data_IF_044010213261
#
_entry.id   IF_044010213261
#
_cell.length_a   1.000
_cell.length_b   1.000
_cell.length_c   1.000
_cell.angle_alpha   90.00
_cell.angle_beta   90.00
_cell.angle_gamma   90.00
#
_symmetry.space_group_name_H-M   'P 1'
#
loop_
_entity.id
_entity.type
_entity.pdbx_description
1 polymer ?
#
# COMPACT_ATOMS: atom_id res chain seq x y z
N UNK A 1 -7.15 -13.13 14.71
CA UNK A 1 -6.38 -13.13 13.84
C UNK A 1 -6.81 -11.55 12.57
N UNK A 2 -5.93 -10.81 12.09
CA UNK A 2 -6.20 -9.72 11.44
C UNK A 2 -7.41 -9.95 10.61
N UNK A 3 -7.15 -11.15 9.70
CA UNK A 3 -7.65 -11.53 8.54
C UNK A 3 -9.00 -11.60 9.17
N UNK A 4 -9.28 -12.58 9.77
CA UNK A 4 -10.69 -12.98 10.72
C UNK A 4 -11.39 -11.36 11.35
N UNK A 5 -10.69 -10.62 11.96
CA UNK A 5 -11.85 -9.56 11.86
C UNK A 5 -11.74 -8.72 11.01
N UNK A 6 -11.04 -8.67 9.72
CA UNK A 6 -11.53 -7.55 8.61
C UNK A 6 -12.38 -8.01 7.76
N UNK A 7 -12.47 -9.76 7.92
CA UNK A 7 -14.03 -11.01 7.45
C UNK A 7 -15.20 -9.99 8.22
N UNK A 8 -15.16 -9.93 9.79
CA UNK A 8 -16.64 -9.93 10.29
C UNK A 8 -17.18 -8.13 9.79
N UNK A 9 -18.44 -8.53 9.28
CA UNK A 9 -18.74 -7.32 9.10
C UNK A 9 -19.94 -7.08 10.17
N UNK A 10 -19.64 -7.30 11.69
CA UNK A 10 -19.78 -6.85 12.55
C UNK A 10 -19.26 -5.19 13.00
N UNK A 11 -18.03 -5.13 12.74
CA UNK A 11 -16.80 -4.39 12.84
C UNK A 11 -16.93 -3.30 11.97
N UNK A 12 -16.62 -2.04 11.75
CA UNK A 12 -16.89 -1.05 11.12
C UNK A 12 -15.59 -0.75 10.66
N UNK A 13 -16.04 -0.08 9.58
CA UNK A 13 -15.16 0.39 8.33
C UNK A 13 -13.55 0.35 8.43
N UNK A 14 -13.37 1.74 9.54
CA UNK A 14 -11.78 2.09 9.94
C UNK A 14 -11.31 0.62 10.66
N UNK A 15 -11.97 0.43 11.40
CA UNK A 15 -11.12 -0.94 12.19
C UNK A 15 -11.04 -2.17 11.21
N UNK A 16 -11.93 -2.32 10.25
CA UNK A 16 -11.53 -3.15 9.21
C UNK A 16 -10.59 -3.11 8.28
N UNK A 17 -10.14 -1.90 8.01
CA UNK A 17 -9.17 -1.49 7.42
C UNK A 17 -7.97 -1.57 8.04
N UNK A 18 -8.08 -1.14 9.07
CA UNK A 18 -6.77 -1.26 10.59
C UNK A 18 -6.13 -2.57 10.42
N UNK A 19 -7.30 -3.65 10.57
CA UNK A 19 -6.96 -4.78 10.26
C UNK A 19 -6.18 -5.80 9.03
N UNK A 20 -6.89 -4.99 8.22
CA UNK A 20 -6.29 -5.54 6.97
C UNK A 20 -4.96 -5.06 6.43
N UNK A 21 -4.37 -3.64 6.87
CA UNK A 21 -3.20 -3.00 7.11
C UNK A 21 -2.19 -3.62 8.15
N UNK A 22 -2.57 -4.22 9.19
CA UNK A 22 -1.37 -4.93 10.05
C UNK A 22 -1.41 -5.96 9.69
N UNK A 23 -2.28 -6.89 9.09
CA UNK A 23 -1.79 -8.38 8.84
C UNK A 23 -1.50 -8.40 7.36
N UNK A 24 -1.36 -7.17 6.49
CA UNK A 24 -0.84 -7.00 5.33
C UNK A 24 0.86 -6.91 5.84
N UNK A 25 1.04 -5.78 7.07
CA UNK A 25 2.38 -5.65 7.33
C UNK A 25 3.31 -7.01 7.97
N UNK A 26 2.08 -8.13 8.23
CA UNK A 26 3.25 -8.79 8.71
C UNK A 26 3.41 -10.33 7.54
N UNK A 27 2.55 -9.80 6.69
CA UNK A 27 2.63 -10.59 5.63
C UNK A 27 3.91 -10.14 4.31
N UNK A 28 4.03 -8.85 4.36
CA UNK A 28 4.90 -8.22 3.38
C UNK A 28 5.93 -9.10 2.72
N UNK A 29 6.68 -9.70 3.61
CA UNK A 29 7.62 -10.37 3.21
C UNK A 29 7.44 -11.81 2.23
N UNK A 30 6.33 -12.61 2.54
CA UNK A 30 5.89 -13.71 2.08
C UNK A 30 4.65 -13.62 1.31
N UNK A 31 4.11 -12.59 1.30
CA UNK A 31 3.08 -12.77 0.18
C UNK A 31 3.18 -12.30 -1.00
N UNK A 32 2.73 -12.52 -1.78
CA UNK A 32 3.04 -12.10 -3.05
C UNK A 32 2.36 -10.27 -3.86
N UNK A 33 2.72 -9.65 -4.54
CA UNK A 33 1.98 -8.77 -4.85
C UNK A 33 0.73 -8.28 -5.03
N UNK A 34 0.16 -9.71 -6.14
CA UNK A 34 -1.13 -9.99 -6.62
C UNK A 34 -2.22 -10.21 -5.35
N UNK A 35 -1.21 -10.93 -4.16
CA UNK A 35 -2.23 -11.19 -2.95
C UNK A 35 -2.48 -10.11 -1.95
N UNK A 36 -0.95 -9.39 -1.76
CA UNK A 36 -1.66 -8.12 -1.19
C UNK A 36 -2.44 -6.95 -1.80
N UNK A 37 -2.65 -7.01 -2.85
CA UNK A 37 -3.59 -6.11 -3.82
C UNK A 37 -5.03 -6.38 -3.79
N UNK A 38 -4.85 -7.20 -3.55
CA UNK A 38 -6.54 -8.18 -3.07
C UNK A 38 -6.68 -7.76 -1.70
N UNK A 39 -5.53 -7.86 -1.43
CA UNK A 39 -5.82 -8.00 0.37
C UNK A 39 -6.12 -6.23 1.45
N UNK A 40 -5.37 -5.22 0.28
CA UNK A 40 -5.05 -3.98 0.30
C UNK A 40 -6.26 -2.96 -0.05
N UNK A 41 -6.45 -3.47 -1.31
CA UNK A 41 -6.90 -2.57 -2.19
C UNK A 41 -8.53 -1.60 -1.54
N UNK A 42 -9.26 -2.21 -1.07
CA UNK A 42 -10.26 -1.50 -0.45
C UNK A 42 -9.72 -0.34 0.83
N UNK A 43 -8.77 -0.39 1.12
CA UNK A 43 -7.69 0.27 2.38
C UNK A 43 -7.11 1.38 1.25
N UNK A 44 -7.30 1.68 0.18
CA UNK A 44 -6.21 2.62 -0.66
C UNK A 44 -6.99 3.73 -1.12
N UNK A 45 -8.42 3.85 -1.30
CA UNK A 45 -9.26 4.78 -1.31
C UNK A 45 -8.90 6.01 -1.24
N UNK A 46 -9.17 7.44 -1.70
CA UNK A 46 -8.89 8.66 -1.51
C UNK A 46 -9.73 8.93 0.22
N UNK A 47 -10.90 8.16 0.53
CA UNK A 47 -11.28 8.31 1.48
C UNK A 47 -11.29 7.78 3.15
N UNK A 48 -10.33 6.55 2.85
CA UNK A 48 -9.64 5.88 3.63
C UNK A 48 -8.86 6.10 4.75
N UNK A 49 -9.21 5.74 5.93
CA UNK A 49 -8.59 5.77 7.09
C UNK A 49 -6.81 5.55 7.02
N UNK A 50 -6.71 4.70 6.44
CA UNK A 50 -5.60 4.42 6.52
C UNK A 50 -5.04 3.74 5.26
N UNK A 51 -5.32 5.13 4.08
CA UNK A 51 -4.97 4.66 2.93
C UNK A 51 -3.38 5.26 2.42
N UNK A 52 -3.08 5.68 3.85
CA UNK A 52 -1.63 6.05 3.55
C UNK A 52 -0.85 4.88 3.60
N UNK A 53 -0.73 4.41 4.52
CA UNK A 53 0.01 3.15 5.19
C UNK A 53 -0.38 1.92 4.32
N UNK A 54 -1.48 1.69 4.24
CA UNK A 54 -1.98 0.83 2.45
C UNK A 54 -1.10 1.10 1.38
N UNK A 55 -1.31 2.36 0.75
CA UNK A 55 -0.63 2.57 -0.61
C UNK A 55 0.85 2.13 -0.65
N UNK A 56 1.44 2.86 0.99
CA UNK A 56 2.68 2.50 0.85
C UNK A 56 3.02 1.04 0.62
N UNK A 57 2.37 0.02 1.81
CA UNK A 57 2.72 -1.11 1.49
C UNK A 57 2.29 -1.56 0.63
N UNK A 58 1.30 -1.33 -0.57
CA UNK A 58 1.77 -1.46 -1.85
C UNK A 58 2.61 -1.71 -2.78
N UNK A 59 3.46 -0.38 -2.37
CA UNK A 59 4.06 0.27 -2.97
C UNK A 59 5.81 -0.56 -2.87
N UNK A 60 5.78 -1.34 -1.58
CA UNK A 60 6.93 -2.03 -1.06
C UNK A 60 6.86 -3.17 -1.59
N UNK A 61 5.57 -4.07 -1.47
CA UNK A 61 5.27 -5.40 -2.15
C UNK A 61 5.42 -5.36 -3.85
N UNK A 62 5.27 -4.44 -4.20
CA UNK A 62 5.62 -4.15 -5.91
C UNK A 62 6.75 -4.22 -5.79
N UNK A 63 7.86 -3.63 -5.68
CA UNK A 63 8.81 -3.59 -5.28
C UNK A 63 9.81 -4.20 -5.39
N UNK A 64 9.95 -5.30 -4.18
CA UNK A 64 9.96 -6.84 -3.83
C UNK A 64 9.82 -7.60 -5.11
N UNK A 65 8.60 -7.44 -5.74
CA UNK A 65 8.72 -8.50 -6.63
C UNK A 65 8.86 -7.80 -8.10
N UNK A 66 9.89 -7.12 -8.21
CA UNK A 66 10.30 -6.18 -9.12
C UNK A 66 9.49 -5.66 -10.28
N UNK A 67 8.23 -5.05 -9.63
CA UNK A 67 7.14 -4.37 -10.78
C UNK A 67 7.49 -2.79 -10.66
N UNK A 68 8.94 -2.57 -11.31
CA UNK A 68 8.73 -0.92 -11.15
C UNK A 68 7.13 -0.47 -11.71
N UNK A 69 6.24 -0.63 -12.88
CA UNK A 69 5.80 -0.13 -12.95
C UNK A 69 4.42 -0.03 -12.34
N UNK A 70 4.27 -0.73 -11.23
CA UNK A 70 3.34 -0.99 -10.22
C UNK A 70 3.64 -0.18 -9.25
N UNK A 71 5.10 -0.22 -8.64
CA UNK A 71 5.96 0.48 -7.80
C UNK A 71 5.43 2.17 -7.77
N UNK A 72 5.90 2.49 -9.27
CA UNK A 72 5.16 3.88 -9.81
C UNK A 72 4.15 4.51 -9.36
N UNK A 73 2.82 3.62 -10.07
CA UNK A 73 1.62 3.69 -9.67
C UNK A 73 1.57 3.97 -8.14
N UNK A 74 1.59 3.47 -7.29
CA UNK A 74 1.56 3.49 -5.56
C UNK A 74 2.05 4.71 -5.35
N UNK A 75 3.27 5.28 -5.86
CA UNK A 75 4.39 6.34 -5.42
C UNK A 75 3.44 7.71 -6.04
N UNK A 76 3.30 7.48 -7.44
CA UNK A 76 2.50 8.57 -7.53
C UNK A 76 1.26 9.12 -7.29
N UNK A 77 0.37 7.76 -6.47
CA UNK A 77 -1.08 8.41 -5.96
C UNK A 77 -0.35 8.65 -4.35
N UNK A 78 0.69 7.85 -3.93
CA UNK A 78 0.74 9.12 -2.52
C UNK A 78 1.33 10.41 -2.58
N UNK A 79 2.13 10.23 -3.89
CA UNK A 79 2.76 11.91 -4.42
C UNK A 79 1.66 13.08 -4.36
N UNK A 80 0.17 12.34 -5.34
CA UNK A 80 -0.70 13.51 -5.42
C UNK A 80 -1.64 13.25 -4.47
N UNK A 81 -1.66 12.55 -3.18
CA UNK A 81 -2.03 13.09 -1.92
C UNK A 81 -1.56 14.16 -1.08
N UNK A 82 -2.39 15.55 -1.05
CA UNK A 82 -1.96 16.50 -0.27
C UNK A 82 -2.14 16.14 1.01
N UNK A 83 -2.28 14.92 1.53
CA UNK A 83 -2.67 14.79 2.75
C UNK A 83 -1.75 14.02 3.56
N UNK A 84 -0.58 13.15 2.81
CA UNK A 84 0.31 11.84 3.00
C UNK A 84 1.40 12.87 3.86
N UNK A 85 1.45 12.43 5.03
CA UNK A 85 2.25 12.68 6.29
C UNK A 85 3.73 12.77 5.21
N UNK A 86 4.29 14.09 6.06
CA UNK A 86 5.94 14.04 5.42
C UNK A 86 6.53 12.94 5.39
N UNK A 87 6.79 12.28 6.76
CA UNK A 87 7.71 11.05 7.07
C UNK A 87 7.79 10.32 5.90
N UNK A 88 6.41 9.55 5.54
CA UNK A 88 5.74 9.05 4.72
C UNK A 88 6.24 9.24 2.93
N UNK A 89 5.82 10.67 3.00
CA UNK A 89 6.83 10.91 1.61
C UNK A 89 7.67 11.24 0.90
N UNK A 90 8.71 11.29 2.77
CA UNK A 90 9.83 11.18 1.98
C UNK A 90 10.26 9.67 1.46
N UNK A 91 9.76 8.30 2.70
CA UNK A 91 10.39 7.29 2.46
C UNK A 91 10.03 6.55 0.78
N UNK A 92 8.75 7.09 0.34
CA UNK A 92 8.46 7.43 -0.94
C UNK A 92 9.13 7.67 -2.11
N UNK A 93 9.45 9.30 -1.62
CA UNK A 93 10.61 9.66 -2.51
C UNK A 93 12.25 8.88 -2.63
N UNK A 94 12.32 8.30 -1.47
CA UNK A 94 13.82 7.77 -1.91
C UNK A 94 13.49 6.14 -2.25
N UNK A 95 12.46 5.63 -1.80
CA UNK A 95 11.90 4.93 -3.02
C UNK A 95 11.86 4.71 -4.17
N UNK A 96 11.53 5.93 -4.89
CA UNK A 96 11.58 6.14 -6.49
C UNK A 96 12.70 6.67 -6.86
N UNK A 97 13.50 6.98 -5.80
CA UNK A 97 15.23 7.39 -6.52
C UNK A 97 15.78 5.87 -6.47
N UNK A 98 14.88 4.83 -6.01
CA UNK A 98 15.85 3.28 -6.61
C UNK A 98 15.18 2.20 -7.97
N UNK A 99 14.00 3.15 -8.22
CA UNK A 99 13.51 2.85 -9.39
C UNK A 99 14.77 2.92 -10.81
N UNK A 100 14.08 2.03 -12.13
CA UNK A 100 14.77 2.43 -12.88
C UNK A 100 14.25 3.53 -13.74
N UNK A 101 14.72 4.20 -14.44
CA UNK A 101 14.36 5.51 -15.36
C UNK A 101 13.37 4.73 -16.37
N UNK A 102 12.48 5.78 -16.04
CA UNK A 102 11.20 5.02 -17.29
C UNK A 102 11.79 5.14 -18.74
N UNK A 103 11.06 3.90 -19.19
CA UNK A 103 11.84 3.70 -20.47
C UNK A 103 11.17 4.90 -21.52
N UNK A 104 12.19 5.37 -22.37
CA UNK A 104 11.72 6.47 -23.23
C UNK A 104 10.75 5.74 -24.87
N UNK A 105 9.37 5.78 -24.75
CA UNK A 105 8.70 5.34 -26.10
C UNK A 105 9.39 6.01 -27.37
#
# INVERSE_FOLDING_TARGET
MFDDIAADTGVGVPERDLARVRAAQLLLETTTYPNMLQRLEPATAKDATFRHTARELLALSAWRANDAAATRQWLDVIANDGETPPSLRSRAEALQALLPPVAKS
#
